data_IF_807966170603
#
_entry.id   IF_807966170603
#
_cell.length_a   1.000
_cell.length_b   1.000
_cell.length_c   1.000
_cell.angle_alpha   90.00
_cell.angle_beta   90.00
_cell.angle_gamma   90.00
#
_symmetry.space_group_name_H-M   'P 1'
#
loop_
_entity.id
_entity.type
_entity.pdbx_description
1 polymer ?
#
# COMPACT_ATOMS: atom_id res chain seq x y z
N UNK A 1 -12.84 -2.81 35.43
CA UNK A 1 -11.48 -2.77 35.69
C UNK A 1 -10.85 -1.93 35.63
N UNK A 2 -9.94 -1.43 35.96
CA UNK A 2 -8.46 -0.46 36.05
C UNK A 2 -7.17 -1.34 36.20
N UNK A 3 -6.12 -0.77 35.40
CA UNK A 3 -4.88 -1.49 35.43
C UNK A 3 -4.06 -0.45 36.09
N UNK A 4 -3.15 -0.22 37.01
CA UNK A 4 -2.10 0.12 37.80
C UNK A 4 -0.51 0.05 36.71
N UNK A 5 0.12 0.81 36.06
CA UNK A 5 1.03 0.41 35.59
C UNK A 5 2.19 0.88 36.66
N UNK A 6 2.44 0.19 37.79
CA UNK A 6 3.71 -0.16 38.07
C UNK A 6 4.70 -0.64 38.24
N UNK A 7 4.70 -1.33 36.87
CA UNK A 7 6.30 -1.62 36.22
C UNK A 7 6.71 -0.78 34.99
N UNK A 8 6.18 -0.32 34.38
CA UNK A 8 7.06 1.04 33.34
C UNK A 8 6.87 1.90 33.81
N UNK A 9 5.54 2.36 34.71
CA UNK A 9 5.39 3.96 35.40
C UNK A 9 5.94 4.72 36.67
N UNK A 10 6.61 3.35 37.37
CA UNK A 10 7.61 3.26 38.59
C UNK A 10 8.63 2.52 39.14
N UNK A 11 8.51 0.90 38.93
CA UNK A 11 9.75 0.25 39.19
C UNK A 11 10.68 -0.04 38.13
N UNK A 12 10.79 -0.08 36.84
CA UNK A 12 11.77 0.38 35.86
C UNK A 12 12.26 1.90 36.25
N UNK A 13 11.58 2.87 36.50
CA UNK A 13 12.02 4.41 36.34
C UNK A 13 12.30 5.01 37.79
N UNK A 14 12.14 4.21 38.74
CA UNK A 14 12.32 4.66 39.86
C UNK A 14 13.49 3.17 40.95
N UNK A 15 14.22 2.53 39.94
CA UNK A 15 14.83 1.13 40.20
C UNK A 15 15.76 1.27 41.49
N UNK A 16 16.34 2.45 41.25
CA UNK A 16 17.64 3.03 42.30
C UNK A 16 16.57 3.98 43.82
N UNK A 17 15.85 4.16 43.57
CA UNK A 17 15.18 4.26 45.06
C UNK A 17 13.84 4.10 45.16
N UNK A 18 13.90 2.76 45.93
CA UNK A 18 12.77 1.84 46.55
C UNK A 18 11.97 2.23 47.70
N UNK A 19 12.20 3.72 48.40
CA UNK A 19 11.24 4.15 48.87
C UNK A 19 10.19 5.15 47.96
N UNK A 20 10.91 5.87 47.29
CA UNK A 20 9.88 6.99 46.44
C UNK A 20 9.39 5.79 45.20
N UNK A 21 9.71 4.73 44.76
CA UNK A 21 8.94 3.35 43.91
C UNK A 21 8.02 3.17 44.99
N UNK A 22 7.81 2.52 46.18
CA UNK A 22 6.97 2.28 46.93
C UNK A 22 5.77 3.49 46.96
N UNK A 23 6.21 4.69 47.23
CA UNK A 23 4.99 5.41 47.65
C UNK A 23 4.41 5.56 45.92
N UNK A 24 5.09 5.92 44.99
CA UNK A 24 4.59 6.04 43.60
C UNK A 24 3.73 4.70 43.32
N UNK A 25 4.41 3.81 44.09
CA UNK A 25 3.05 2.47 43.23
C UNK A 25 1.76 2.70 44.11
N UNK A 26 1.82 3.20 45.29
CA UNK A 26 0.90 3.03 46.19
C UNK A 26 -0.07 4.17 45.49
N UNK A 27 0.03 5.42 45.18
CA UNK A 27 -0.26 6.26 44.28
C UNK A 27 -1.26 5.96 43.24
N UNK A 28 -0.65 4.97 42.08
CA UNK A 28 -1.20 5.37 40.93
C UNK A 28 -2.16 3.60 41.45
N UNK A 29 -1.82 2.73 42.53
CA UNK A 29 -3.24 1.94 43.41
C UNK A 29 -4.49 2.85 43.08
N UNK A 30 -4.11 3.94 44.40
CA UNK A 30 -5.41 4.67 44.43
C UNK A 30 -5.66 5.45 43.40
N UNK A 31 -5.20 6.07 43.16
CA UNK A 31 -5.44 6.50 41.33
C UNK A 31 -6.58 5.34 40.67
N UNK A 32 -5.88 4.60 40.49
CA UNK A 32 -6.41 3.62 39.58
C UNK A 32 -8.03 3.26 40.71
N UNK A 33 -8.37 2.79 41.36
CA UNK A 33 -9.76 2.58 42.70
C UNK A 33 -10.54 3.92 42.43
N UNK A 34 -10.04 5.09 43.01
CA UNK A 34 -10.72 6.05 42.63
C UNK A 34 -11.21 6.22 40.96
N UNK A 35 -10.62 5.91 39.89
CA UNK A 35 -10.93 5.83 38.69
C UNK A 35 -12.05 4.12 38.53
N UNK A 36 -12.11 3.87 38.82
CA UNK A 36 -12.70 2.55 39.05
C UNK A 36 -13.90 2.89 39.12
N UNK A 37 -13.79 3.54 40.59
CA UNK A 37 -15.40 3.69 41.23
C UNK A 37 -16.44 4.88 41.02
N UNK A 38 -15.69 5.21 39.63
CA UNK A 38 -16.95 6.10 38.98
C UNK A 38 -16.85 5.38 37.43
N UNK A 39 -16.31 4.02 36.95
CA UNK A 39 -16.79 3.39 35.78
C UNK A 39 -18.01 3.19 36.04
N UNK A 40 -18.59 3.22 34.49
CA UNK A 40 -19.75 2.36 34.34
C UNK A 40 -18.98 1.05 33.49
N UNK A 41 -19.98 0.07 33.52
CA UNK A 41 -19.53 -0.94 32.35
C UNK A 41 -19.98 -0.82 31.14
N UNK A 42 -18.70 -0.99 30.25
CA UNK A 42 -18.56 -0.88 29.19
C UNK A 42 -19.35 -1.84 28.19
N UNK A 43 -20.27 -1.68 27.15
CA UNK A 43 -21.35 -2.07 26.37
C UNK A 43 -20.74 -2.36 25.33
N UNK A 44 -20.40 -3.41 24.58
CA UNK A 44 -20.13 -3.92 23.03
C UNK A 44 -21.09 -4.20 22.17
N UNK A 45 -21.28 -3.62 21.19
CA UNK A 45 -22.15 -4.04 20.22
C UNK A 45 -21.55 -5.56 19.68
N UNK A 46 -22.61 -6.30 19.52
CA UNK A 46 -22.45 -7.56 18.76
C UNK A 46 -22.76 -7.13 16.86
N UNK A 47 -22.27 -7.34 16.17
CA UNK A 47 -22.34 -7.26 14.75
C UNK A 47 -21.87 -8.21 13.61
N UNK A 48 -23.33 -8.75 13.15
CA UNK A 48 -23.09 -10.15 12.06
C UNK A 48 -21.72 -9.15 10.41
N UNK A 49 -21.07 -10.35 10.04
CA UNK A 49 -20.16 -9.96 9.35
C UNK A 49 -20.93 -10.48 8.21
N UNK A 50 -20.90 -9.67 6.95
CA UNK A 50 -20.71 -10.35 5.26
C UNK A 50 -19.16 -11.16 4.90
N UNK A 51 -19.80 -12.58 4.78
CA UNK A 51 -18.46 -12.90 4.30
C UNK A 51 -18.10 -12.93 3.30
N UNK A 52 -18.48 -12.11 2.44
CA UNK A 52 -17.96 -11.78 0.76
C UNK A 52 -16.85 -10.75 1.05
N UNK A 53 -16.23 -10.74 -0.16
CA UNK A 53 -15.10 -10.16 -0.33
C UNK A 53 -14.55 -9.62 -1.49
N UNK A 54 -14.55 -8.25 -1.66
CA UNK A 54 -14.48 -7.09 -2.60
C UNK A 54 -12.35 -7.16 -3.12
N UNK A 55 -12.39 -6.96 -4.00
CA UNK A 55 -10.86 -6.79 -4.02
C UNK A 55 -10.98 -5.95 -5.46
N UNK A 56 -10.21 -5.07 -5.05
CA UNK A 56 -10.22 -3.62 -6.21
C UNK A 56 -8.42 -3.65 -7.02
N UNK A 57 -8.51 -3.90 -8.14
CA UNK A 57 -8.01 -4.19 -9.13
C UNK A 57 -7.96 -5.48 -9.51
N UNK A 58 -7.75 -6.06 -10.95
CA UNK A 58 -7.68 -7.33 -11.87
C UNK A 58 -5.93 -7.88 -11.84
N UNK A 59 -5.02 -7.40 -11.48
CA UNK A 59 -4.11 -7.53 -11.47
C UNK A 59 -3.24 -8.43 -10.87
N UNK A 60 -2.26 -9.10 -10.79
CA UNK A 60 -1.44 -10.07 -10.57
C UNK A 60 -1.63 -10.39 -9.07
N UNK A 61 -1.38 -9.02 -7.72
CA UNK A 61 -1.30 -9.15 -6.53
C UNK A 61 -3.09 -10.01 -6.42
N UNK A 62 -3.67 -8.61 -6.84
CA UNK A 62 -5.47 -9.04 -7.10
C UNK A 62 -5.84 -10.20 -7.08
N UNK A 63 -5.67 -10.84 -7.91
CA UNK A 63 -6.11 -12.22 -8.42
C UNK A 63 -5.00 -13.11 -7.63
N UNK A 64 -3.91 -13.26 -7.25
CA UNK A 64 -3.81 -13.99 -5.97
C UNK A 64 -3.93 -13.97 -4.87
N UNK A 65 -4.33 -12.75 -4.62
CA UNK A 65 -5.60 -12.49 -3.28
C UNK A 65 -7.07 -13.29 -3.24
N UNK A 66 -7.93 -12.88 -4.29
CA UNK A 66 -9.15 -13.29 -4.49
C UNK A 66 -9.02 -14.67 -4.79
N UNK A 67 -8.07 -15.87 -5.50
CA UNK A 67 -7.76 -16.96 -5.64
C UNK A 67 -7.50 -17.60 -4.08
N UNK A 68 -6.53 -16.75 -3.21
CA UNK A 68 -6.42 -17.17 -1.79
C UNK A 68 -7.87 -17.39 -0.87
N UNK A 69 -8.61 -16.52 -1.07
CA UNK A 69 -9.59 -15.77 -0.35
C UNK A 69 -10.77 -17.39 -0.33
N UNK A 70 -10.78 -17.06 -2.05
CA UNK A 70 -11.93 -18.36 -2.57
C UNK A 70 -11.70 -19.94 -2.15
N UNK A 71 -9.97 -20.23 -2.49
CA UNK A 71 -9.65 -21.20 -1.81
C UNK A 71 -10.35 -21.49 -0.45
N UNK A 72 -10.10 -20.89 0.27
CA UNK A 72 -10.86 -20.83 2.19
C UNK A 72 -12.22 -20.61 1.74
N UNK A 73 -12.82 -20.74 1.02
CA UNK A 73 -14.82 -20.96 1.07
C UNK A 73 -15.24 -19.56 0.66
N UNK A 74 -14.26 -18.47 0.63
CA UNK A 74 -15.06 -17.25 0.39
C UNK A 74 -15.75 -16.35 -0.54
N UNK A 75 -16.55 -15.93 -0.93
CA UNK A 75 -16.96 -15.35 -2.10
C UNK A 75 -16.80 -14.05 -2.53
N UNK A 76 -16.15 -14.18 -3.77
CA UNK A 76 -15.01 -13.01 -4.05
C UNK A 76 -14.86 -12.15 -5.44
N UNK A 77 -15.29 -10.70 -5.08
CA UNK A 77 -15.29 -10.03 -6.46
C UNK A 77 -14.46 -9.35 -6.16
N UNK A 78 -13.86 -9.84 -7.57
CA UNK A 78 -12.80 -8.73 -8.56
C UNK A 78 -13.34 -7.71 -9.22
N UNK A 79 -12.80 -6.23 -8.71
CA UNK A 79 -13.46 -5.10 -9.61
C UNK A 79 -12.47 -4.17 -10.52
N UNK A 80 -12.25 -4.13 -12.09
CA UNK A 80 -11.40 -4.29 -12.98
C UNK A 80 -11.82 -3.38 -13.72
N UNK A 81 -11.02 -1.79 -13.78
CA UNK A 81 -11.59 -1.35 -14.64
C UNK A 81 -11.51 -1.25 -15.69
N UNK A 82 -10.34 -2.20 -16.07
CA UNK A 82 -9.74 -2.10 -17.81
C UNK A 82 -10.73 -3.54 -18.19
N UNK A 83 -10.80 -3.37 -19.42
CA UNK A 83 -11.57 -4.48 -20.20
C UNK A 83 -10.80 -6.46 -20.42
N UNK A 84 -10.02 -6.44 -19.48
CA UNK A 84 -8.83 -7.62 -19.15
C UNK A 84 -8.20 -7.57 -17.78
N UNK A 85 -7.88 -8.93 -17.20
CA UNK A 85 -7.17 -9.11 -15.76
C UNK A 85 -6.27 -9.02 -16.66
N UNK A 86 -5.03 -9.13 -15.56
CA UNK A 86 -3.74 -8.82 -15.67
C UNK A 86 -2.89 -8.16 -15.02
N UNK A 87 -3.54 -6.52 -15.63
CA UNK A 87 -2.50 -5.58 -15.04
C UNK A 87 -1.83 -5.15 -16.03
N UNK A 88 -0.43 -4.41 -15.10
CA UNK A 88 1.24 -4.52 -15.90
C UNK A 88 1.93 -5.97 -16.20
N UNK A 89 1.36 -6.86 -15.30
CA UNK A 89 2.41 -8.59 -15.77
C UNK A 89 1.86 -8.59 -17.51
N UNK A 90 0.87 -8.28 -17.69
CA UNK A 90 0.83 -9.17 -19.20
C UNK A 90 2.05 -8.04 -20.00
N UNK A 91 2.69 -7.22 -19.33
CA UNK A 91 3.43 -6.73 -20.42
C UNK A 91 5.00 -6.96 -19.74
N UNK A 92 5.16 -7.78 -18.59
CA UNK A 92 6.67 -8.42 -17.91
C UNK A 92 6.99 -9.45 -19.08
N UNK A 93 7.89 -9.87 -19.83
CA UNK A 93 8.55 -11.51 -20.17
C UNK A 93 8.28 -12.44 -19.10
N UNK A 94 9.52 -12.06 -18.03
CA UNK A 94 9.92 -12.98 -17.14
C UNK A 94 10.43 -12.70 -15.46
N UNK A 95 9.88 -13.03 -14.66
CA UNK A 95 10.60 -12.90 -13.14
C UNK A 95 12.42 -13.44 -13.26
N UNK A 96 12.67 -12.54 -12.45
CA UNK A 96 14.33 -12.57 -12.37
C UNK A 96 14.24 -14.14 -12.03
N UNK A 97 14.04 -15.05 -11.40
CA UNK A 97 14.45 -16.66 -11.65
C UNK A 97 13.64 -17.32 -12.73
N UNK A 98 13.54 -16.43 -13.73
CA UNK A 98 13.67 -17.37 -14.66
C UNK A 98 12.33 -17.72 -15.71
N UNK A 99 11.22 -17.61 -14.72
CA UNK A 99 10.15 -18.13 -14.93
C UNK A 99 9.39 -17.00 -16.22
N UNK A 100 8.75 -17.89 -17.35
CA UNK A 100 7.74 -17.17 -18.14
C UNK A 100 6.68 -16.73 -17.60
N UNK A 101 6.72 -15.09 -17.68
CA UNK A 101 5.38 -14.40 -16.81
C UNK A 101 3.90 -14.71 -17.81
N UNK A 102 3.95 -14.59 -19.11
CA UNK A 102 2.57 -14.54 -19.95
C UNK A 102 2.53 -16.20 -19.76
N UNK A 103 2.96 -17.35 -19.31
CA UNK A 103 2.53 -18.81 -19.26
C UNK A 103 1.87 -18.42 -17.51
N UNK A 104 2.51 -17.92 -16.67
CA UNK A 104 2.12 -18.21 -15.56
C UNK A 104 0.63 -17.21 -15.06
N UNK A 105 0.75 -16.20 -16.05
CA UNK A 105 -0.46 -14.88 -15.73
C UNK A 105 -1.64 -15.96 -16.90
N UNK A 106 -1.66 -16.68 -17.82
CA UNK A 106 -2.84 -16.82 -18.63
C UNK A 106 -3.31 -18.40 -17.87
N UNK A 107 -1.99 -18.99 -17.35
CA UNK A 107 -2.67 -20.39 -16.00
C UNK A 107 -3.73 -19.40 -14.98
N UNK A 108 -3.06 -18.47 -14.31
CA UNK A 108 -3.80 -17.59 -13.26
C UNK A 108 -5.00 -17.17 -13.94
N UNK A 109 -5.00 -17.04 -14.51
CA UNK A 109 -6.73 -16.14 -14.99
C UNK A 109 -7.34 -17.03 -15.63
N UNK A 110 -6.75 -18.47 -15.68
CA UNK A 110 -7.86 -19.32 -16.27
C UNK A 110 -8.22 -20.01 -14.74
N UNK A 111 -7.81 -20.09 -14.17
CA UNK A 111 -7.88 -20.35 -12.51
C UNK A 111 -8.88 -19.64 -11.97
N UNK A 112 -8.84 -17.92 -12.17
CA UNK A 112 -9.47 -17.26 -11.53
C UNK A 112 -10.72 -17.67 -12.49
N UNK A 113 -11.34 -17.79 -14.19
CA UNK A 113 -12.78 -17.67 -14.50
C UNK A 113 -13.13 -18.67 -13.97
N UNK A 114 -12.73 -20.08 -13.75
CA UNK A 114 -12.88 -21.29 -13.43
C UNK A 114 -13.72 -21.63 -12.20
N UNK A 115 -13.03 -20.59 -11.17
CA UNK A 115 -13.49 -20.34 -9.86
C UNK A 115 -14.64 -20.05 -9.72
N UNK A 116 -16.11 -20.88 -9.33
CA UNK A 116 -17.36 -20.47 -9.03
C UNK A 116 -17.40 -19.32 -7.66
N UNK A 117 -16.48 -19.31 -7.15
CA UNK A 117 -16.51 -18.51 -5.99
C UNK A 117 -15.94 -16.97 -6.23
N UNK A 118 -15.33 -16.70 -7.72
CA UNK A 118 -14.74 -15.56 -7.84
C UNK A 118 -15.84 -14.97 -8.71
N UNK A 119 -16.05 -13.77 -8.71
CA UNK A 119 -17.13 -12.67 -9.46
C UNK A 119 -15.56 -11.46 -10.15
N UNK A 120 -15.81 -12.03 -11.51
CA UNK A 120 -15.03 -10.79 -11.96
C UNK A 120 -16.06 -9.67 -12.59
N UNK A 121 -15.78 -8.31 -12.53
CA UNK A 121 -16.40 -7.05 -12.79
C UNK A 121 -15.25 -6.33 -13.97
N UNK A 122 -15.22 -6.60 -14.78
CA UNK A 122 -14.37 -6.09 -15.87
C UNK A 122 -15.26 -4.72 -16.33
N UNK A 123 -14.11 -3.46 -16.89
CA UNK A 123 -15.02 -2.34 -17.13
C UNK A 123 -15.55 -1.62 -15.81
N UNK A 124 -15.42 -1.68 -14.65
CA UNK A 124 -16.22 -1.46 -13.41
C UNK A 124 -15.34 -0.38 -12.69
N UNK A 125 -15.75 0.08 -12.18
CA UNK A 125 -15.52 1.54 -11.06
C UNK A 125 -16.61 1.77 -10.18
N UNK A 126 -15.40 2.13 -8.89
CA UNK A 126 -16.19 2.12 -7.48
C UNK A 126 -16.68 3.71 -7.63
N UNK A 127 -17.84 4.12 -7.34
CA UNK A 127 -18.23 5.37 -7.38
C UNK A 127 -18.50 6.07 -5.93
N UNK A 128 -19.17 5.37 -4.86
CA UNK A 128 -19.17 5.61 -3.62
C UNK A 128 -18.94 3.80 -2.71
N UNK A 129 -18.75 4.03 -1.47
CA UNK A 129 -18.52 3.13 -0.39
C UNK A 129 -19.30 3.80 0.70
N UNK A 130 -20.08 3.27 1.45
CA UNK A 130 -20.60 2.89 2.46
C UNK A 130 -20.47 1.91 3.59
N UNK A 131 -20.90 2.17 4.88
CA UNK A 131 -20.80 0.78 5.71
C UNK A 131 -19.35 1.11 6.64
N UNK A 132 -18.89 -0.26 7.11
CA UNK A 132 -17.96 0.11 8.08
C UNK A 132 -17.39 -1.96 8.35
N UNK A 133 -16.52 -1.91 8.72
CA UNK A 133 -15.93 -3.48 9.20
C UNK A 133 -17.10 -4.22 9.54
N UNK A 134 -16.63 -4.98 8.25
CA UNK A 134 -17.67 -6.10 8.51
C UNK A 134 -19.36 -6.08 7.17
N UNK A 135 -19.17 -5.11 6.82
CA UNK A 135 -20.61 -4.81 6.66
C UNK A 135 -20.76 -3.21 5.51
N UNK A 136 -19.51 -4.00 4.13
CA UNK A 136 -19.51 -2.40 3.32
C UNK A 136 -20.57 -2.27 1.90
N UNK A 137 -20.67 -0.94 2.08
CA UNK A 137 -21.62 -1.16 0.54
C UNK A 137 -20.80 -0.40 -0.11
N UNK A 138 -20.60 -0.91 -1.45
CA UNK A 138 -20.18 -0.38 -2.33
C UNK A 138 -21.11 -0.20 -4.07
N UNK A 139 -21.57 1.09 -4.22
CA UNK A 139 -21.82 1.48 -5.45
C UNK A 139 -20.55 1.15 -6.64
N UNK A 140 -21.16 0.19 -7.67
CA UNK A 140 -20.48 -0.06 -9.09
C UNK A 140 -21.04 0.53 -9.66
N UNK A 141 -20.09 1.09 -10.95
CA UNK A 141 -20.47 1.44 -11.98
C UNK A 141 -19.95 0.76 -13.01
N UNK A 142 -20.92 -0.11 -14.02
CA UNK A 142 -20.67 -1.21 -14.79
C UNK A 142 -21.33 -1.05 -16.07
N UNK A 143 -20.84 -0.81 -17.67
CA UNK A 143 -21.31 -0.36 -18.65
C UNK A 143 -21.96 1.04 -18.54
N UNK A 144 -22.09 2.08 -17.38
CA UNK A 144 -23.08 2.97 -17.22
C UNK A 144 -24.54 2.69 -16.19
N UNK A 145 -24.16 1.48 -15.66
CA UNK A 145 -25.56 1.21 -14.78
C UNK A 145 -24.99 1.24 -13.49
N UNK A 146 -25.83 1.21 -12.60
CA UNK A 146 -25.19 1.13 -11.52
C UNK A 146 -25.67 -0.08 -10.63
N UNK A 147 -24.92 -0.58 -9.36
CA UNK A 147 -24.87 -2.25 -8.99
C UNK A 147 -24.44 -1.80 -7.54
N UNK A 148 -25.02 -2.31 -6.72
CA UNK A 148 -24.76 -2.69 -5.24
C UNK A 148 -24.02 -3.24 -4.68
N UNK A 149 -22.59 -3.58 -4.41
CA UNK A 149 -22.21 -4.87 -3.70
C UNK A 149 -22.14 -4.67 -2.40
N UNK A 150 -22.93 -5.58 -1.95
CA UNK A 150 -22.49 -5.73 -0.23
C UNK A 150 -21.16 -6.59 0.09
N UNK A 151 -20.21 -6.33 0.70
CA UNK A 151 -19.01 -7.31 1.18
C UNK A 151 -18.42 -7.04 2.77
N UNK A 152 -18.25 -7.84 3.09
CA UNK A 152 -17.18 -7.74 4.53
C UNK A 152 -15.94 -6.85 4.96
N UNK A 153 -14.92 -7.42 3.72
CA UNK A 153 -13.42 -6.82 3.59
C UNK A 153 -13.70 -6.18 1.99
N UNK A 154 -12.82 -4.96 1.63
CA UNK A 154 -11.86 -4.79 1.03
C UNK A 154 -10.31 -4.61 0.55
N UNK A 155 -9.77 -5.51 -0.43
CA UNK A 155 -8.61 -5.80 -0.83
C UNK A 155 -8.25 -4.36 -1.71
N UNK A 156 -7.33 -3.47 -1.67
CA UNK A 156 -6.38 -2.69 -2.42
C UNK A 156 -5.68 -3.05 -3.27
N UNK A 157 -5.90 -3.55 -4.08
CA UNK A 157 -4.57 -3.84 -5.47
C UNK A 157 -4.88 -3.08 -6.48
N UNK A 158 -4.86 -2.04 -6.50
CA UNK A 158 -4.89 -0.86 -7.76
C UNK A 158 -3.87 -0.70 -8.86
N UNK A 159 -2.57 -1.60 -8.28
CA UNK A 159 -1.36 -1.56 -8.71
C UNK A 159 -0.36 0.01 -9.09
N UNK A 160 -0.22 0.60 -9.91
CA UNK A 160 0.66 1.18 -10.19
C UNK A 160 0.84 1.21 -11.97
N UNK A 161 1.96 2.67 -12.51
CA UNK A 161 1.72 2.87 -13.47
C UNK A 161 3.69 2.94 -13.93
N UNK A 162 4.08 2.47 -15.18
CA UNK A 162 4.98 3.05 -15.50
C UNK A 162 5.47 4.67 -16.09
N UNK A 163 6.54 5.23 -15.10
CA UNK A 163 6.62 6.52 -15.96
C UNK A 163 6.87 6.64 -17.35
N UNK A 164 6.26 7.68 -17.91
CA UNK A 164 6.04 7.82 -19.57
C UNK A 164 7.92 9.17 -19.08
N UNK A 165 8.93 8.92 -20.04
CA UNK A 165 9.78 9.61 -20.18
C UNK A 165 9.55 10.77 -21.00
N UNK A 166 10.12 12.02 -20.75
CA UNK A 166 10.50 12.77 -21.74
C UNK A 166 11.89 13.18 -22.00
N UNK A 167 12.94 12.34 -21.07
CA UNK A 167 14.24 12.26 -21.38
C UNK A 167 14.54 11.55 -22.79
N UNK A 168 15.97 11.83 -22.99
CA UNK A 168 17.27 10.56 -23.21
C UNK A 168 16.16 10.63 -24.80
N UNK A 169 15.31 11.70 -25.61
CA UNK A 169 14.88 11.43 -26.69
C UNK A 169 14.01 10.34 -26.82
N UNK A 170 13.68 9.37 -25.62
CA UNK A 170 12.11 8.79 -25.71
C UNK A 170 11.08 9.17 -26.61
N UNK A 171 10.58 8.39 -27.91
CA UNK A 171 9.67 8.93 -28.87
C UNK A 171 9.67 9.34 -30.04
N UNK A 172 11.22 9.84 -30.31
CA UNK A 172 11.84 10.74 -31.19
C UNK A 172 12.51 9.35 -32.10
N UNK A 173 13.12 8.56 -31.25
CA UNK A 173 13.87 7.19 -32.06
C UNK A 173 13.46 6.16 -31.54
N UNK A 174 13.18 5.65 -32.65
CA UNK A 174 12.04 3.89 -32.43
C UNK A 174 13.32 2.93 -31.39
N UNK A 175 14.28 3.55 -32.06
CA UNK A 175 15.96 2.28 -30.99
C UNK A 175 15.75 2.57 -29.42
N UNK A 176 14.82 3.77 -29.28
CA UNK A 176 14.87 4.08 -27.51
C UNK A 176 13.83 3.24 -26.93
N UNK A 177 13.84 2.65 -26.13
CA UNK A 177 12.45 1.78 -25.57
C UNK A 177 12.26 1.77 -24.00
N UNK A 178 11.58 1.83 -23.58
CA UNK A 178 11.34 1.32 -22.02
C UNK A 178 11.37 0.04 -21.81
N UNK A 179 12.10 -0.51 -20.54
CA UNK A 179 11.88 -1.94 -20.22
C UNK A 179 10.77 -3.00 -20.85
N UNK A 180 9.39 -1.86 -20.19
CA UNK A 180 8.51 -3.13 -21.10
C UNK A 180 8.13 -3.04 -22.39
N UNK A 181 8.80 -2.11 -23.20
CA UNK A 181 8.99 -2.18 -24.41
C UNK A 181 9.62 -3.34 -25.63
N UNK A 182 10.92 -3.05 -24.75
CA UNK A 182 11.59 -4.12 -25.03
C UNK A 182 11.42 -5.97 -24.34
N UNK A 183 10.53 -5.98 -23.12
CA UNK A 183 9.92 -7.06 -22.52
C UNK A 183 9.03 -7.28 -23.62
N UNK A 184 8.57 -6.58 -24.15
CA UNK A 184 7.18 -6.89 -25.17
C UNK A 184 7.69 -7.81 -27.00
N UNK A 185 8.91 -7.03 -27.07
CA UNK A 185 9.83 -7.17 -28.51
C UNK A 185 9.99 -8.99 -27.70
N UNK A 186 10.38 -9.71 -26.61
CA UNK A 186 10.67 -10.92 -25.98
C UNK A 186 9.94 -11.36 -26.43
N UNK A 187 8.64 -11.32 -25.88
CA UNK A 187 7.43 -12.09 -25.67
C UNK A 187 6.85 -12.04 -27.54
N UNK A 188 6.94 -10.92 -28.37
CA UNK A 188 6.44 -11.11 -29.58
C UNK A 188 7.89 -12.13 -30.67
N UNK A 189 9.19 -12.36 -29.81
CA UNK A 189 10.12 -12.96 -30.60
C UNK A 189 10.64 -12.50 -31.68
N UNK A 190 10.70 -10.99 -31.43
CA UNK A 190 11.70 -9.86 -32.89
C UNK A 190 12.37 -10.14 -33.27
N UNK A 191 12.49 -11.32 -34.11
CA UNK A 191 13.74 -11.36 -35.11
C UNK A 191 15.14 -9.67 -34.74
N UNK A 192 14.52 -8.54 -35.01
CA UNK A 192 15.25 -7.65 -34.79
C UNK A 192 16.39 -7.61 -33.34
N UNK A 193 16.00 -7.96 -32.73
CA UNK A 193 16.51 -8.10 -31.80
C UNK A 193 18.31 -9.13 -31.32
N UNK A 194 18.17 -10.03 -32.26
CA UNK A 194 19.18 -10.66 -33.14
C UNK A 194 20.62 -9.62 -33.86
N UNK A 195 19.78 -9.19 -34.51
CA UNK A 195 21.13 -7.82 -35.03
C UNK A 195 21.60 -6.79 -34.52
N UNK A 196 21.23 -6.71 -33.20
CA UNK A 196 21.81 -5.90 -32.39
C UNK A 196 23.11 -5.95 -31.79
N UNK A 197 24.01 -5.39 -32.12
CA UNK A 197 25.51 -5.50 -32.02
C UNK A 197 25.98 -4.38 -30.47
N UNK A 198 25.43 -3.51 -30.29
CA UNK A 198 25.20 -2.81 -28.95
C UNK A 198 24.04 -2.68 -28.67
N UNK A 199 23.93 -2.64 -27.14
CA UNK A 199 22.55 -2.22 -26.13
C UNK A 199 23.21 -1.22 -25.24
N UNK A 200 22.48 -0.42 -24.69
CA UNK A 200 22.88 0.57 -23.40
C UNK A 200 21.55 0.63 -22.30
N UNK A 201 21.12 0.40 -21.33
CA UNK A 201 20.56 0.44 -20.50
C UNK A 201 20.55 1.12 -19.62
N UNK A 202 19.51 2.27 -19.25
CA UNK A 202 19.73 3.64 -18.83
C UNK A 202 19.03 3.49 -17.45
N UNK A 203 19.20 3.30 -15.90
CA UNK A 203 18.73 3.39 -14.67
C UNK A 203 18.45 4.52 -14.18
N UNK A 204 17.35 4.23 -13.23
CA UNK A 204 17.18 4.70 -12.62
C UNK A 204 15.74 6.81 -13.37
N UNK A 205 15.39 6.17 -14.61
CA UNK A 205 14.90 7.04 -15.33
C UNK A 205 12.99 7.88 -15.15
N UNK A 206 13.18 8.75 -14.27
CA UNK A 206 12.26 9.56 -13.48
C UNK A 206 11.76 8.88 -12.04
N UNK A 207 13.28 8.12 -11.30
CA UNK A 207 13.14 7.46 -10.11
C UNK A 207 14.40 8.10 -9.55
N UNK A 208 14.00 8.35 -7.84
CA UNK A 208 15.19 8.67 -6.93
C UNK A 208 15.80 10.35 -7.66
N UNK A 209 15.00 11.30 -7.95
CA UNK A 209 15.10 12.85 -8.11
C UNK A 209 14.22 13.61 -7.44
N UNK A 210 14.40 14.33 -7.38
CA UNK A 210 13.72 15.36 -6.56
C UNK A 210 12.04 15.20 -6.33
N UNK A 211 11.27 15.02 -7.63
CA UNK A 211 10.67 14.87 -7.62
C UNK A 211 9.65 13.88 -7.31
N UNK A 212 10.59 12.90 -8.02
CA UNK A 212 10.34 11.49 -7.24
C UNK A 212 11.30 10.49 -6.56
N UNK A 213 11.55 10.81 -5.10
CA UNK A 213 12.95 10.55 -4.11
C UNK A 213 12.56 9.38 -4.00
N UNK A 214 12.00 8.30 -4.38
CA UNK A 214 11.83 7.17 -3.96
C UNK A 214 12.86 6.02 -5.05
N UNK A 215 13.14 4.86 -4.79
CA UNK A 215 13.28 3.88 -5.23
C UNK A 215 12.46 3.23 -6.14
N UNK A 216 12.54 2.82 -7.53
CA UNK A 216 11.00 1.68 -8.02
C UNK A 216 11.44 0.71 -8.09
N UNK A 217 12.82 0.12 -6.85
CA UNK A 217 13.31 -1.20 -6.74
C UNK A 217 13.13 -2.16 -7.75
N UNK A 218 12.47 -2.34 -8.77
CA UNK A 218 12.19 -3.48 -9.78
C UNK A 218 13.25 -3.30 -10.92
N UNK A 219 13.69 -1.91 -11.09
CA UNK A 219 14.41 -1.60 -12.64
C UNK A 219 15.79 -2.56 -12.32
N UNK A 220 16.91 -2.71 -11.33
CA UNK A 220 17.90 -2.92 -11.70
C UNK A 220 18.06 -4.17 -12.49
N UNK A 221 17.18 -5.20 -11.09
CA UNK A 221 17.18 -6.91 -11.39
C UNK A 221 16.46 -6.73 -12.84
N UNK A 222 15.73 -5.96 -13.36
CA UNK A 222 15.00 -6.49 -14.80
C UNK A 222 15.98 -5.92 -15.90
N UNK A 223 16.73 -4.73 -15.58
CA UNK A 223 17.28 -4.86 -16.74
C UNK A 223 18.47 -5.67 -16.72
N UNK A 224 19.00 -6.10 -15.57
CA UNK A 224 20.02 -7.04 -15.80
C UNK A 224 19.85 -8.46 -16.36
N UNK A 225 18.25 -8.77 -15.62
CA UNK A 225 17.82 -9.94 -16.59
C UNK A 225 17.63 -9.87 -18.22
N UNK A 226 17.09 -8.38 -18.41
CA UNK A 226 16.85 -8.48 -19.97
C UNK A 226 18.70 -8.35 -20.77
N UNK A 227 19.47 -7.67 -20.46
CA UNK A 227 20.85 -7.98 -20.71
C UNK A 227 21.24 -9.42 -20.76
N UNK A 228 20.73 -9.97 -20.01
CA UNK A 228 21.39 -11.37 -20.17
C UNK A 228 20.39 -12.41 -21.02
N UNK A 229 19.27 -11.85 -21.49
CA UNK A 229 18.10 -12.04 -22.43
C UNK A 229 18.61 -11.88 -23.75
N UNK A 230 19.65 -10.90 -23.59
CA UNK A 230 19.77 -10.24 -24.95
C UNK A 230 21.31 -10.67 -25.26
N UNK A 231 22.13 -11.23 -24.34
CA UNK A 231 23.23 -12.05 -24.10
C UNK A 231 23.09 -13.25 -24.27
N UNK A 232 21.91 -14.22 -24.78
CA UNK A 232 22.01 -15.46 -24.08
C UNK A 232 21.27 -15.69 -26.20
N UNK A 233 20.60 -14.15 -27.06
CA UNK A 233 20.30 -13.91 -27.78
C UNK A 233 21.65 -14.04 -28.61
N UNK A 234 22.38 -13.21 -28.42
CA UNK A 234 23.78 -13.08 -28.90
C UNK A 234 24.88 -13.20 -28.22
N UNK A 235 25.80 -13.50 -28.35
CA UNK A 235 26.91 -13.35 -27.27
C UNK A 235 28.03 -12.70 -27.18
N UNK A 236 28.35 -12.25 -28.77
CA UNK A 236 28.95 -10.99 -29.19
C UNK A 236 28.18 -10.07 -28.70
N UNK A 237 26.99 -9.69 -28.68
CA UNK A 237 26.71 -8.44 -28.29
C UNK A 237 27.60 -7.56 -26.95
N UNK A 238 27.45 -6.30 -27.12
CA UNK A 238 28.07 -5.49 -26.12
C UNK A 238 27.11 -5.02 -25.86
N UNK A 239 26.94 -5.40 -24.02
CA UNK A 239 25.74 -5.21 -23.42
C UNK A 239 26.35 -3.70 -22.46
N UNK A 240 25.73 -2.83 -22.05
CA UNK A 240 26.12 -1.79 -21.49
C UNK A 240 24.68 -1.47 -20.15
N UNK A 241 25.22 -1.47 -18.97
CA UNK A 241 24.18 -1.33 -17.75
C UNK A 241 24.79 0.28 -17.16
N UNK A 242 24.22 1.21 -17.32
CA UNK A 242 24.72 2.35 -16.78
C UNK A 242 23.85 2.88 -15.57
N UNK A 243 24.51 3.00 -14.31
CA UNK A 243 23.91 3.09 -13.10
C UNK A 243 23.88 4.04 -12.08
N UNK A 244 23.27 4.37 -11.12
CA UNK A 244 23.75 5.29 -10.15
C UNK A 244 24.27 4.21 -8.69
N UNK A 245 23.57 3.35 -8.13
CA UNK A 245 23.49 2.12 -7.20
C UNK A 245 23.14 1.04 -8.30
N UNK A 246 24.12 -0.13 -7.99
CA UNK A 246 22.76 -1.53 -8.11
C UNK A 246 21.96 -2.05 -7.13
N UNK A 247 20.80 -2.40 -7.69
CA UNK A 247 20.25 -2.54 -6.25
C UNK A 247 19.38 -3.88 -6.42
N UNK A 248 20.55 -5.39 -6.67
CA UNK A 248 19.80 -6.58 -6.94
C UNK A 248 19.65 -7.22 -5.47
N UNK A 249 18.98 -6.86 -4.45
CA UNK A 249 18.54 -7.09 -3.45
C UNK A 249 18.44 -8.07 -2.48
N UNK A 250 18.78 -9.53 -1.68
CA UNK A 250 18.41 -11.09 -2.02
C UNK A 250 19.46 -11.49 -2.73
N UNK A 251 18.54 -12.47 -3.33
CA UNK A 251 18.89 -13.72 -4.14
C UNK A 251 19.37 -13.22 -5.46
N UNK A 252 18.93 -12.18 -5.69
CA UNK A 252 18.78 -11.57 -7.21
C UNK A 252 20.62 -11.22 -7.11
N UNK A 253 21.29 -10.72 -6.27
CA UNK A 253 22.89 -10.64 -6.46
C UNK A 253 23.39 -11.45 -7.56
N UNK A 254 22.78 -12.81 -7.27
CA UNK A 254 23.09 -13.63 -7.86
C UNK A 254 23.01 -13.74 -9.67
N UNK A 255 22.25 -13.01 -9.72
CA UNK A 255 22.04 -12.40 -11.24
C UNK A 255 22.31 -11.17 -11.62
N UNK A 256 23.19 -10.63 -10.67
CA UNK A 256 23.98 -9.89 -11.49
C UNK A 256 25.58 -9.89 -11.42
N UNK A 257 25.93 -10.68 -10.71
CA UNK A 257 27.42 -11.50 -10.59
C UNK A 257 27.22 -12.04 -12.02
N UNK A 258 26.72 -13.10 -12.35
CA UNK A 258 25.98 -13.96 -13.37
C UNK A 258 26.35 -12.72 -15.29
N UNK A 259 25.67 -11.47 -14.27
CA UNK A 259 25.27 -10.81 -15.62
C UNK A 259 27.16 -10.24 -16.23
N UNK A 260 28.00 -9.98 -15.01
CA UNK A 260 29.26 -9.63 -15.35
C UNK A 260 29.59 -10.53 -15.95
N UNK A 261 29.65 -11.96 -15.38
CA UNK A 261 30.67 -13.10 -16.01
C UNK A 261 29.95 -13.48 -17.47
N UNK A 262 29.22 -12.83 -17.80
CA UNK A 262 28.57 -12.75 -18.69
C UNK A 262 28.87 -11.96 -19.96
N UNK A 263 29.54 -10.89 -19.32
CA UNK A 263 30.50 -9.80 -20.21
C UNK A 263 29.22 -8.77 -20.45
N UNK A 264 28.42 -8.74 -19.45
CA UNK A 264 28.04 -6.93 -19.66
C UNK A 264 28.87 -6.39 -19.14
N UNK A 265 28.81 -4.77 -19.34
CA UNK A 265 29.68 -4.14 -18.91
C UNK A 265 28.64 -2.92 -18.13
N UNK A 266 29.24 -2.77 -16.77
CA UNK A 266 28.20 -1.69 -15.64
C UNK A 266 29.16 -0.43 -15.63
N UNK A 267 28.49 0.24 -15.74
CA UNK A 267 29.43 2.19 -16.10
C UNK A 267 28.41 2.81 -14.50
N UNK A 268 28.52 3.36 -13.70
CA UNK A 268 28.49 3.66 -12.54
C UNK A 268 28.47 5.29 -12.96
N UNK A 269 26.75 6.45 -13.35
CA UNK A 269 27.03 7.66 -13.05
C UNK A 269 26.49 8.04 -12.15
N UNK A 270 26.73 9.81 -11.87
CA UNK A 270 25.91 10.38 -10.62
C UNK A 270 24.29 11.27 -11.05
N UNK A 271 23.92 11.64 -10.16
CA UNK A 271 22.83 12.21 -10.57
C UNK A 271 22.87 13.81 -11.52
N UNK A 272 24.10 14.21 -11.11
CA UNK A 272 24.55 15.50 -11.50
C UNK A 272 25.52 15.65 -12.72
N UNK A 273 25.84 14.06 -13.28
CA UNK A 273 26.28 13.96 -14.43
C UNK A 273 25.70 12.84 -14.87
N UNK A 274 24.30 13.22 -15.45
CA UNK A 274 23.30 11.91 -16.19
C UNK A 274 24.17 11.46 -17.68
N UNK A 275 23.83 10.63 -18.24
CA UNK A 275 24.14 10.30 -19.95
C UNK A 275 23.37 10.85 -20.42
N UNK A 276 24.35 11.41 -21.57
CA UNK A 276 23.37 11.96 -22.43
C UNK A 276 23.01 11.06 -23.69
N UNK A 277 22.26 11.14 -24.05
CA UNK A 277 21.89 10.60 -25.79
C UNK A 277 21.76 11.57 -26.71
N UNK A 278 22.88 11.02 -27.80
CA UNK A 278 22.26 11.96 -28.98
C UNK A 278 22.28 11.31 -30.47
N UNK A 279 21.61 11.84 -31.31
CA UNK A 279 21.48 11.15 -32.71
C UNK A 279 22.51 11.92 -33.69
N UNK A 280 23.07 11.76 -33.99
CA UNK A 280 24.19 12.35 -35.55
C UNK A 280 24.54 11.51 -36.66
N UNK A 281 24.14 11.58 -37.52
CA UNK A 281 24.41 10.75 -38.63
C UNK A 281 23.75 9.77 -38.98
N UNK A 282 22.65 9.78 -38.83
CA UNK A 282 21.93 8.16 -38.46
C UNK A 282 21.99 6.95 -37.43
N UNK A 283 23.12 7.59 -36.50
CA UNK A 283 23.83 6.99 -35.37
C UNK A 283 23.25 7.31 -34.51
N UNK A 284 22.82 6.65 -33.40
CA UNK A 284 22.94 6.87 -31.61
C UNK A 284 23.93 6.81 -30.68
N UNK A 285 24.10 7.66 -30.10
CA UNK A 285 25.47 7.42 -29.75
C UNK A 285 24.46 7.87 -27.71
N UNK A 286 25.20 7.29 -26.83
CA UNK A 286 25.59 7.47 -25.46
C UNK A 286 26.40 7.92 -24.59
N UNK A 287 26.45 9.23 -24.02
CA UNK A 287 28.15 9.97 -23.75
C UNK A 287 27.80 9.27 -21.84
N UNK A 288 28.83 8.79 -21.20
CA UNK A 288 28.81 8.71 -20.08
C UNK A 288 29.74 9.32 -19.45
N UNK A 289 29.88 9.51 -18.19
CA UNK A 289 31.43 10.25 -17.48
C UNK A 289 31.99 8.49 -16.70
N UNK A 290 32.63 7.79 -17.14
CA UNK A 290 33.15 6.70 -16.63
C UNK A 290 33.78 7.15 -14.57
N UNK A 291 33.25 6.71 -14.05
CA UNK A 291 33.56 7.77 -12.31
C UNK A 291 35.23 6.80 -11.82
N UNK A 292 34.88 5.12 -12.79
CA UNK A 292 36.50 4.42 -12.46
C UNK A 292 37.72 5.30 -13.11
N UNK A 293 37.07 5.48 -14.28
CA UNK A 293 38.54 6.35 -15.35
C UNK A 293 39.02 8.09 -15.21
N UNK A 294 37.35 8.38 -14.96
CA UNK A 294 37.58 9.86 -14.48
C UNK A 294 37.03 10.52 -16.04
N UNK A 295 37.00 9.85 -16.80
CA UNK A 295 36.92 10.03 -18.42
C UNK A 295 35.28 10.23 -18.97
N UNK A 296 34.88 11.01 -20.16
CA UNK A 296 33.52 10.27 -20.68
C UNK A 296 34.18 9.53 -22.03
N UNK A 297 32.83 8.65 -21.62
CA UNK A 297 32.78 7.53 -22.50
C UNK A 297 31.12 7.46 -23.67
N UNK A 298 32.03 7.56 -25.03
CA UNK A 298 31.18 7.21 -26.00
C UNK A 298 30.77 6.26 -26.48
N UNK A 299 29.61 5.59 -26.34
CA UNK A 299 29.12 4.31 -26.83
C UNK A 299 27.96 4.36 -27.71
N UNK A 300 28.34 3.61 -29.38
CA UNK A 300 27.57 3.87 -30.37
C UNK A 300 26.54 3.23 -29.90
N UNK A 301 25.35 2.63 -30.00
CA UNK A 301 24.32 1.80 -29.80
C UNK A 301 23.58 1.78 -30.84
N UNK A 302 23.00 0.32 -30.74
CA UNK A 302 21.72 0.10 -31.86
C UNK A 302 20.32 0.16 -31.06
N UNK A 303 20.36 0.20 -29.69
CA UNK A 303 19.39 0.19 -28.70
C UNK A 303 19.90 0.52 -27.75
N UNK A 304 18.43 1.81 -26.80
CA UNK A 304 18.62 2.39 -25.54
C UNK A 304 17.15 1.55 -24.97
N UNK A 305 17.57 0.95 -24.10
CA UNK A 305 16.44 0.65 -22.74
C UNK A 305 17.04 1.31 -21.39
N UNK A 306 15.53 2.28 -21.37
CA UNK A 306 15.17 3.28 -20.43
C UNK A 306 14.29 2.26 -19.24
N UNK A 307 15.31 2.62 -18.19
CA UNK A 307 14.60 1.97 -16.60
C UNK A 307 13.85 2.44 -15.98
N UNK A 308 12.41 2.84 -16.51
CA UNK A 308 11.62 3.80 -15.97
C UNK A 308 11.42 3.71 -14.90
N UNK A 309 10.37 4.79 -13.84
CA UNK A 309 10.00 5.07 -12.44
C UNK A 309 8.57 4.21 -12.49
N UNK A 310 8.22 4.10 -11.70
CA UNK A 310 7.11 3.07 -11.26
C UNK A 310 6.48 4.78 -10.56
N UNK A 311 4.98 4.59 -10.86
CA UNK A 311 4.75 6.00 -10.27
C UNK A 311 2.99 5.20 -9.84
N UNK A 312 2.35 5.90 -8.76
CA UNK A 312 1.08 5.65 -8.50
C UNK A 312 0.21 5.50 -9.03
N UNK A 313 -0.75 5.29 -9.37
CA UNK A 313 -2.08 5.37 -10.07
C UNK A 313 -2.42 6.65 -8.91
N UNK A 314 -3.49 7.35 -9.86
CA UNK A 314 -4.63 8.17 -9.01
C UNK A 314 -5.69 7.14 -8.67
N UNK A 315 -5.69 7.22 -7.08
CA UNK A 315 -6.67 6.47 -6.33
C UNK A 315 -6.86 7.42 -4.91
N UNK A 316 -7.28 8.97 -5.15
CA UNK A 316 -7.27 9.43 -3.79
C UNK A 316 -9.05 10.02 -3.63
N UNK A 317 -9.62 8.95 -4.77
CA UNK A 317 -11.57 8.85 -4.57
C UNK A 317 -11.23 7.33 -3.74
N UNK A 318 -10.93 6.18 -3.92
CA UNK A 318 -10.79 4.99 -3.54
C UNK A 318 -10.08 5.69 -2.10
N UNK A 319 -8.79 6.03 -1.67
CA UNK A 319 -8.40 6.80 -0.41
C UNK A 319 -9.75 6.96 0.20
N UNK A 320 -9.97 8.16 -0.40
CA UNK A 320 -11.11 9.25 0.22
C UNK A 320 -12.71 7.83 0.64
N UNK A 321 -13.12 7.67 -0.26
CA UNK A 321 -14.69 6.37 -0.13
C UNK A 321 -14.09 5.32 1.32
N UNK A 322 -13.00 4.53 1.42
CA UNK A 322 -12.17 3.94 2.09
C UNK A 322 -12.02 3.94 3.47
N UNK A 323 -11.73 5.70 3.36
CA UNK A 323 -10.98 6.08 4.59
C UNK A 323 -9.65 5.82 4.86
N UNK A 324 -8.80 5.50 3.96
CA UNK A 324 -7.33 4.97 3.95
C UNK A 324 -6.32 5.99 3.54
N UNK A 325 -5.06 6.22 4.03
CA UNK A 325 -4.14 7.07 3.80
C UNK A 325 -3.47 6.48 2.15
N UNK A 326 -2.91 7.77 1.99
CA UNK A 326 -1.81 8.13 0.62
C UNK A 326 -0.67 8.60 1.48
N UNK A 327 0.64 8.16 1.04
CA UNK A 327 2.05 8.96 1.39
C UNK A 327 2.17 9.90 0.32
N UNK A 328 3.16 11.00 0.97
CA UNK A 328 3.45 12.16 0.03
C UNK A 328 3.87 11.80 -1.68
N UNK A 329 4.27 10.63 -1.90
CA UNK A 329 4.42 9.86 -3.23
C UNK A 329 2.89 9.88 -3.98
N UNK A 330 1.94 9.29 -2.70
CA UNK A 330 0.68 9.05 -3.67
C UNK A 330 0.46 7.64 -3.43
N UNK A 331 1.46 7.21 -2.71
CA UNK A 331 0.59 5.04 -2.43
C UNK A 331 0.05 4.93 -1.24
N UNK A 332 -0.78 4.01 -1.42
CA UNK A 332 -1.12 3.79 0.22
C UNK A 332 -0.25 3.31 1.06
N UNK A 333 -0.78 3.72 2.53
CA UNK A 333 0.22 3.25 3.65
C UNK A 333 -0.43 2.39 4.41
N UNK A 334 0.82 1.38 4.37
CA UNK A 334 0.26 0.42 5.88
C UNK A 334 0.08 1.00 7.00
N UNK A 335 -0.81 0.29 7.86
CA UNK A 335 -0.78 0.75 9.64
C UNK A 335 0.22 0.80 10.34
N UNK A 336 0.69 -0.16 10.11
CA UNK A 336 2.66 -0.25 10.65
C UNK A 336 3.38 -1.87 10.04
N UNK A 337 4.64 -1.33 9.69
CA UNK A 337 5.33 -1.67 8.79
C UNK A 337 6.05 -3.41 8.80
N UNK A 338 5.95 -3.46 10.50
CA UNK A 338 6.02 -5.08 11.40
C UNK A 338 4.50 -5.40 11.64
N UNK A 339 3.88 -4.90 12.09
CA UNK A 339 2.26 -5.46 13.09
C UNK A 339 1.18 -5.14 12.21
N UNK A 340 1.20 -4.83 10.92
CA UNK A 340 0.11 -4.58 10.12
C UNK A 340 0.78 -4.66 8.75
N UNK A 341 1.80 -4.89 8.23
CA UNK A 341 2.08 -4.77 6.71
C UNK A 341 1.09 -4.96 5.39
N UNK A 342 0.08 -5.41 6.02
CA UNK A 342 -1.24 -5.55 4.59
C UNK A 342 -2.12 -5.14 5.35
N UNK A 343 -2.49 -4.10 6.07
CA UNK A 343 -4.10 -3.51 6.71
C UNK A 343 -3.28 -2.19 6.83
N UNK A 344 -4.57 -1.60 6.90
CA UNK A 344 -4.80 -0.04 7.28
C UNK A 344 -5.37 0.31 8.47
N UNK A 345 -5.12 1.76 9.24
CA UNK A 345 -5.75 1.51 10.22
C UNK A 345 -7.25 1.39 10.38
N UNK A 346 -7.97 1.07 8.93
CA UNK A 346 -9.58 1.28 9.10
C UNK A 346 -9.42 -0.01 9.00
N UNK A 347 -10.15 -0.69 9.93
CA UNK A 347 -10.55 -2.07 10.17
C UNK A 347 -11.55 -2.89 8.66
N UNK A 348 -10.86 -3.96 8.12
CA UNK A 348 -11.57 -4.73 6.90
C UNK A 348 -11.37 -4.22 5.73
N UNK A 349 -9.87 -3.55 5.49
CA UNK A 349 -8.96 -2.72 4.53
C UNK A 349 -7.92 -3.33 4.44
N UNK A 350 -7.67 -4.02 3.38
CA UNK A 350 -6.12 -4.11 3.26
C UNK A 350 -5.65 -3.79 1.96
N UNK A 351 -4.22 -4.27 2.01
CA UNK A 351 -3.64 -3.35 0.84
C UNK A 351 -2.81 -4.49 0.58
N UNK A 352 -2.17 -4.72 -0.77
CA UNK A 352 -1.46 -5.37 -1.81
C UNK A 352 -0.59 -5.11 -2.95
N UNK A 353 0.22 -5.37 -3.26
CA UNK A 353 1.50 -5.39 -4.59
C UNK A 353 1.70 -4.22 -4.35
N UNK A 354 2.07 -2.82 -5.86
CA UNK A 354 2.55 -1.93 -5.88
C UNK A 354 1.83 -0.78 -5.72
N UNK A 355 0.16 -1.44 -5.21
CA UNK A 355 -0.81 -0.07 -4.83
C UNK A 355 0.15 0.44 -3.30
N UNK A 356 0.93 -0.30 -2.77
CA UNK A 356 1.61 -0.03 -1.89
C UNK A 356 2.89 0.69 -1.51
N UNK A 357 3.47 -0.19 -2.78
CA UNK A 357 4.84 0.82 -2.98
C UNK A 357 5.41 -0.21 -4.00
N UNK A 358 6.34 0.10 -4.95
CA UNK A 358 6.94 -0.50 -5.89
C UNK A 358 7.66 -1.62 -5.90
N UNK A 359 7.34 -2.70 -6.36
CA UNK A 359 8.14 -3.89 -5.97
C UNK A 359 7.93 -5.43 -6.99
N UNK A 360 8.20 -6.44 -7.03
CA UNK A 360 8.64 -7.09 -8.19
C UNK A 360 7.44 -8.32 -7.99
N UNK A 361 7.08 -9.22 -9.28
CA UNK A 361 5.61 -9.74 -9.68
C UNK A 361 5.90 -10.85 -7.71
N UNK A 362 6.79 -11.35 -7.37
CA UNK A 362 6.62 -12.80 -6.56
C UNK A 362 6.27 -11.71 -5.27
N UNK A 363 6.92 -10.75 -4.61
CA UNK A 363 6.94 -9.77 -3.95
C UNK A 363 5.21 -9.32 -3.53
N UNK A 364 4.59 -9.28 -5.05
CA UNK A 364 3.30 -8.47 -4.98
C UNK A 364 2.62 -9.78 -5.00
N UNK A 365 2.71 -10.75 -5.34
CA UNK A 365 1.70 -12.53 -5.40
C UNK A 365 1.91 -12.55 -3.90
N UNK A 366 2.81 -12.43 -3.27
CA UNK A 366 3.10 -13.22 -1.73
C UNK A 366 2.54 -12.03 -0.53
N UNK A 367 2.18 -10.57 -1.00
CA UNK A 367 1.61 -9.25 -0.28
C UNK A 367 0.02 -9.66 -0.67
N UNK A 368 -0.31 -10.08 -2.10
CA UNK A 368 -2.14 -10.38 -2.18
C UNK A 368 -2.20 -11.53 -1.29
N UNK A 369 -1.39 -12.98 -1.00
CA UNK A 369 -1.72 -14.15 -0.21
C UNK A 369 -1.25 -13.82 0.86
N UNK A 370 -0.55 -12.54 1.69
CA UNK A 370 -0.68 -12.22 2.74
C UNK A 370 -2.38 -11.45 3.37
N UNK A 371 -2.54 -10.33 2.60
CA UNK A 371 -3.96 -9.79 2.26
C UNK A 371 -5.00 -10.39 2.24
N UNK A 372 -5.13 -11.54 1.98
CA UNK A 372 -6.26 -12.50 2.38
C UNK A 372 -6.20 -13.27 3.67
N UNK A 373 -4.95 -13.86 3.40
CA UNK A 373 -5.04 -14.49 4.54
C UNK A 373 -4.94 -13.99 6.15
N UNK A 374 -5.08 -12.20 6.17
CA UNK A 374 -5.38 -11.21 7.05
C UNK A 374 -6.72 -10.75 6.97
N UNK A 375 -7.34 -10.59 5.87
CA UNK A 375 -8.61 -10.62 5.53
C UNK A 375 -10.00 -12.48 5.98
N UNK A 376 -9.21 -12.80 6.26
CA UNK A 376 -9.46 -14.71 6.27
C UNK A 376 -9.73 -14.12 7.47
N UNK A 377 -9.25 -13.84 8.74
CA UNK A 377 -9.06 -13.89 10.13
C UNK A 377 -9.94 -12.74 10.60
N UNK A 378 -10.87 -12.05 9.46
CA UNK A 378 -11.71 -11.47 9.92
C UNK A 378 -13.07 -11.85 9.53
N UNK A 379 -13.43 -12.41 8.50
CA UNK A 379 -14.42 -13.52 7.59
C UNK A 379 -14.56 -14.78 8.11
N UNK A 380 -13.93 -15.14 9.00
CA UNK A 380 -13.77 -16.59 9.51
C UNK A 380 -15.12 -16.55 10.65
N UNK A 381 -15.37 -15.03 11.10
CA UNK A 381 -16.13 -14.76 12.39
C UNK A 381 -17.47 -14.83 12.05
N UNK A 382 -18.71 -15.24 12.73
CA UNK A 382 -20.06 -14.47 12.21
C UNK A 382 -20.34 -13.11 12.62
N UNK A 383 -19.76 -12.84 14.02
CA UNK A 383 -19.71 -11.44 14.49
C UNK A 383 -18.57 -11.12 15.19
N UNK A 384 -18.45 -9.34 15.23
CA UNK A 384 -17.54 -8.73 15.86
C UNK A 384 -18.29 -8.27 16.84
N UNK A 385 -17.03 -7.74 17.61
CA UNK A 385 -17.61 -6.69 18.57
C UNK A 385 -17.20 -5.20 18.72
N UNK A 386 -17.41 -4.42 18.42
CA UNK A 386 -16.97 -3.07 18.73
C UNK A 386 -16.61 -2.69 19.89
N UNK A 387 -15.84 -1.59 19.98
CA UNK A 387 -14.92 -1.47 21.52
C UNK A 387 -15.86 -0.64 22.11
N UNK A 388 -15.53 -0.74 23.37
CA UNK A 388 -17.06 -0.67 24.48
C UNK A 388 -16.20 1.04 24.95
N UNK A 389 -14.78 1.30 24.62
CA UNK A 389 -14.35 2.36 24.74
C UNK A 389 -14.58 3.93 23.67
N UNK A 390 -15.69 4.47 23.81
CA UNK A 390 -16.56 5.16 22.45
C UNK A 390 -16.89 6.26 22.74
N UNK A 391 -16.64 7.28 22.50
CA UNK A 391 -17.28 8.53 21.97
C UNK A 391 -18.49 8.47 22.19
N UNK A 392 -19.09 9.34 23.51
CA UNK A 392 -20.26 9.86 23.65
C UNK A 392 -21.39 11.19 23.34
N UNK A 393 -21.79 11.70 23.06
CA UNK A 393 -22.63 13.10 22.67
C UNK A 393 -23.75 13.74 23.73
N UNK A 394 -23.78 14.21 24.39
CA UNK A 394 -25.13 14.66 25.48
C UNK A 394 -25.40 15.75 24.25
N UNK A 395 -26.04 15.59 24.00
CA UNK A 395 -27.22 16.52 22.95
C UNK A 395 -27.70 17.58 23.67
N UNK A 396 -27.94 18.11 24.94
CA UNK A 396 -27.78 19.33 25.52
C UNK A 396 -27.08 20.23 25.66
N UNK A 397 -25.88 19.35 25.46
CA UNK A 397 -24.89 20.40 25.55
C UNK A 397 -24.33 20.51 24.54
N UNK A 398 -24.15 19.99 23.18
CA UNK A 398 -24.06 20.23 21.90
C UNK A 398 -24.44 21.35 21.61
N UNK A 399 -23.42 22.31 20.46
CA UNK A 399 -23.71 23.17 19.86
C UNK A 399 -24.08 23.26 18.20
N UNK A 400 -23.71 22.52 18.33
CA UNK A 400 -24.34 21.92 16.89
C UNK A 400 -22.64 22.73 15.67
N UNK A 401 -21.47 22.89 16.04
CA UNK A 401 -20.60 23.28 15.73
C UNK A 401 -19.84 22.63 14.50
N UNK A 402 -20.01 21.35 14.08
CA UNK A 402 -19.60 20.50 13.24
C UNK A 402 -17.90 20.39 13.48
N UNK A 403 -17.32 20.97 14.49
CA UNK A 403 -15.88 20.40 14.39
C UNK A 403 -15.60 18.84 14.85
N UNK A 404 -16.24 18.47 15.47
CA UNK A 404 -16.11 16.71 15.86
C UNK A 404 -16.24 16.10 14.29
N UNK A 405 -17.14 16.51 13.43
CA UNK A 405 -17.42 16.02 12.33
C UNK A 405 -16.01 16.08 11.49
N UNK A 406 -15.45 17.53 11.43
CA UNK A 406 -14.07 17.90 10.73
C UNK A 406 -12.98 17.20 10.84
N UNK A 407 -13.19 16.78 12.27
CA UNK A 407 -11.46 16.72 12.95
C UNK A 407 -11.36 15.00 13.00
N UNK A 408 -12.59 14.42 12.95
CA UNK A 408 -12.55 12.34 12.86
C UNK A 408 -12.17 12.09 11.95
N UNK A 409 -10.96 11.17 11.63
CA UNK A 409 -10.70 10.38 10.56
C UNK A 409 -11.54 9.56 10.24
N UNK A 410 -12.15 8.61 11.01
CA UNK A 410 -12.72 7.42 11.11
C UNK A 410 -14.51 8.12 10.77
N UNK A 411 -14.84 9.34 10.23
CA UNK A 411 -16.30 9.55 10.35
C UNK A 411 -17.23 9.29 11.20
N UNK A 412 -16.95 8.87 12.56
CA UNK A 412 -17.75 8.40 13.33
C UNK A 412 -18.83 9.09 13.66
N UNK A 413 -19.09 10.72 14.09
CA UNK A 413 -19.75 11.83 14.50
C UNK A 413 -20.67 12.13 13.07
N UNK A 414 -21.78 12.29 13.30
CA UNK A 414 -22.61 13.03 12.41
C UNK A 414 -23.69 13.46 13.06
N UNK A 415 -24.64 14.27 12.17
CA UNK A 415 -25.34 15.19 12.55
C UNK A 415 -27.04 14.49 12.24
N UNK A 416 -27.45 14.36 13.71
CA UNK A 416 -29.27 13.33 13.73
C UNK A 416 -29.94 14.44 13.02
N UNK A 417 -30.78 13.62 11.79
CA UNK A 417 -31.61 13.88 11.03
C UNK A 417 -33.31 14.66 11.30
N UNK A 418 -33.35 14.30 12.37
CA UNK A 418 -34.40 13.56 13.05
C UNK A 418 -34.81 13.60 14.18
N UNK A 419 -35.91 13.88 14.78
CA UNK A 419 -36.67 13.94 16.09
C UNK A 419 -35.90 15.32 17.31
N UNK A 420 -36.14 15.32 18.27
CA UNK A 420 -36.19 16.17 19.01
C UNK A 420 -34.26 16.67 19.26
N UNK A 421 -33.35 16.29 18.68
CA UNK A 421 -32.42 15.95 19.34
C UNK A 421 -31.66 16.47 17.20
N UNK A 422 -32.54 16.72 16.40
CA UNK A 422 -31.91 17.62 15.20
C UNK A 422 -31.12 18.40 14.90
N UNK A 423 -29.83 17.81 14.13
CA UNK A 423 -29.05 18.78 13.94
C UNK A 423 -27.71 18.82 15.24
N UNK A 424 -27.95 18.14 16.08
CA UNK A 424 -26.81 17.81 17.32
C UNK A 424 -26.18 16.35 16.91
N UNK A 425 -25.13 16.60 16.87
CA UNK A 425 -23.71 15.61 16.84
C UNK A 425 -24.17 14.25 17.54
N UNK A 426 -24.43 13.25 17.06
CA UNK A 426 -24.45 11.70 17.36
C UNK A 426 -23.27 10.76 16.92
N UNK A 427 -22.92 10.31 17.50
CA UNK A 427 -21.53 9.14 17.19
C UNK A 427 -21.75 7.57 16.31
N UNK A 428 -21.29 7.51 15.56
CA UNK A 428 -21.53 6.15 15.49
C UNK A 428 -20.85 5.35 16.06
N UNK A 429 -20.95 4.26 17.15
CA UNK A 429 -20.28 3.52 17.92
C UNK A 429 -19.53 2.62 17.42
N UNK A 430 -19.98 2.19 15.93
CA UNK A 430 -19.30 1.13 15.23
C UNK A 430 -17.90 1.69 14.44
N UNK A 431 -17.79 2.83 14.21
CA UNK A 431 -17.01 3.91 13.40
C UNK A 431 -16.02 4.47 14.55
N UNK A 432 -16.28 4.11 15.54
CA UNK A 432 -15.76 5.29 16.43
C UNK A 432 -14.63 4.45 17.13
N UNK A 433 -13.44 4.79 16.90
CA UNK A 433 -12.49 4.21 17.85
C UNK A 433 -11.54 4.32 19.01
N UNK A 434 -12.84 5.20 19.29
CA UNK A 434 -12.24 5.96 20.82
C UNK A 434 -11.12 6.66 20.86
N UNK A 435 -10.25 7.25 19.77
CA UNK A 435 -9.02 8.28 19.88
C UNK A 435 -8.67 9.11 20.98
N UNK A 436 -10.10 9.79 21.27
CA UNK A 436 -10.71 11.00 21.96
C UNK A 436 -10.62 12.45 21.27
N UNK A 437 -10.00 12.66 20.15
CA UNK A 437 -10.01 14.00 19.26
C UNK A 437 -11.01 14.76 18.80
N UNK A 438 -12.29 13.86 18.74
CA UNK A 438 -13.75 14.71 18.95
C UNK A 438 -13.81 15.53 20.37
N UNK A 439 -13.44 14.58 21.08
CA UNK A 439 -13.99 15.08 22.80
C UNK A 439 -12.81 16.09 22.94
N UNK A 440 -11.48 16.31 23.54
CA UNK A 440 -10.16 16.98 23.26
C UNK A 440 -10.95 18.35 21.64
N UNK A 441 -11.60 18.05 21.11
CA UNK A 441 -11.52 19.25 20.12
C UNK A 441 -13.27 19.63 20.64
N UNK A 442 -14.18 19.41 21.18
CA UNK A 442 -15.41 19.98 22.05
C UNK A 442 -15.23 21.23 23.12
N UNK A 443 -15.49 22.05 22.01
CA UNK A 443 -15.82 23.09 22.85
C UNK A 443 -16.86 23.58 23.79
N UNK A 444 -17.90 23.17 23.75
CA UNK A 444 -19.16 22.82 24.48
C UNK A 444 -18.89 21.71 25.89
N UNK A 445 -17.78 20.86 25.18
CA UNK A 445 -17.68 19.73 26.38
C UNK A 445 -18.93 19.01 26.53
N UNK A 446 -19.49 19.00 24.96
CA UNK A 446 -20.80 17.53 24.69
C UNK A 446 -20.50 16.77 24.59
N UNK A 447 -18.74 16.13 24.34
CA UNK A 447 -19.05 14.78 23.56
C UNK A 447 -17.98 14.21 25.21
N UNK A 448 -17.78 13.02 25.36
CA UNK A 448 -17.18 12.66 26.56
C UNK A 448 -16.63 11.31 25.87
N UNK A 449 -15.78 10.63 26.54
CA UNK A 449 -15.29 9.03 26.29
C UNK A 449 -15.42 8.15 27.29
N UNK A 450 -15.94 7.06 26.91
CA UNK A 450 -16.70 6.00 27.91
C UNK A 450 -15.76 5.64 28.47
N UNK A 451 -15.38 5.64 29.73
CA UNK A 451 -14.60 5.07 30.34
C UNK A 451 -13.03 5.98 30.62
N UNK A 452 -12.99 7.47 30.11
CA UNK A 452 -12.32 8.54 30.18
C UNK A 452 -12.74 10.07 30.62
N UNK A 453 -13.86 9.61 31.25
CA UNK A 453 -14.73 11.11 31.12
C UNK A 453 -13.85 11.74 32.43
N UNK A 454 -14.65 12.96 32.55
CA UNK A 454 -13.75 14.19 33.58
C UNK A 454 -13.58 13.84 34.50
N UNK A 455 -14.49 13.37 35.12
CA UNK A 455 -14.91 13.09 36.77
C UNK A 455 -13.74 12.38 37.15
N UNK A 456 -13.73 10.97 36.27
CA UNK A 456 -12.53 9.81 36.26
C UNK A 456 -11.73 10.10 36.56
N UNK A 457 -10.93 11.18 35.65
CA UNK A 457 -9.80 11.50 35.36
C UNK A 457 -9.82 12.14 36.64
N UNK A 458 -10.53 13.33 36.96
CA UNK A 458 -10.23 14.57 38.19
C UNK A 458 -10.53 13.29 39.44
N UNK A 459 -10.73 12.60 39.27
CA UNK A 459 -10.50 11.74 40.93
C UNK A 459 -9.20 10.60 40.95
N UNK A 460 -9.04 10.78 39.77
CA UNK A 460 -7.55 10.57 40.07
C UNK A 460 -6.48 11.71 40.59
N UNK A 461 -6.59 12.59 39.78
CA UNK A 461 -5.90 13.95 40.13
C UNK A 461 -6.50 14.20 41.95
N UNK A 462 -6.81 14.40 41.71
CA UNK A 462 -7.62 14.57 43.52
C UNK A 462 -7.21 14.07 44.45
N UNK A 463 -7.01 12.54 44.20
CA UNK A 463 -6.35 11.64 45.36
C UNK A 463 -4.92 11.90 45.40
N UNK A 464 -4.01 12.58 44.33
CA UNK A 464 -2.59 13.50 44.31
C UNK A 464 -2.85 14.23 45.84
N UNK A 465 -3.80 15.00 46.06
CA UNK A 465 -3.82 16.38 46.19
C UNK A 465 -4.19 15.98 48.05
N UNK A 466 -4.67 15.07 48.21
CA UNK A 466 -5.50 14.07 49.95
C UNK A 466 -4.45 13.75 50.29
N UNK A 467 -2.73 13.49 49.55
CA UNK A 467 -1.66 12.27 49.73
C UNK A 467 -0.82 13.86 50.76
N UNK A 468 -1.21 15.08 50.84
CA UNK A 468 -0.21 15.84 51.45
C UNK A 468 -0.97 16.54 52.72
#
# INVERSE_FOLDING_TARGET
FEMANIRNQDSWVHKNNPELATKKAKDLVRMAVHKVSLMAPLKEAELEINQTAMVIGGGISGMAAARSLARQGYETHIIEKDSQLGGQARKIYRTASGDSVPEKLDTLIKDILKNKKIHVHLETEIKQVEGFVGNFESTLAVNGNEAILEHGVAVMATGASPYQPDEYQYGKDPRILTSLELDRKFIEKDAALKKINTAVFIQCVGSREPQRPYCSRVCCTHSVDNAMELKKLNPEMNVFVLYREMRTYGEREELYKQAREAGVIFIRFSLEKKPEVLSKDGKLFVRVTDHVIGQPVQIETDLISLATAIVPNKVENLATFFKVPLNEDGFFVERHAKLGPVEFATDGVFLCGMAHYPKPIDESIAQGQAAASRAVALLARETIFTSGTIAETDPMLCSECGVCVSVCPYSAPSFTEEGPFAGRAQINPVLCKGCGLCVASCRSGAIHLKGFDNDQIFAQIFTLSEAV
#
